data_IF_685004486057
#
_entry.id   IF_685004486057
#
_cell.length_a   1.000
_cell.length_b   1.000
_cell.length_c   1.000
_cell.angle_alpha   90.00
_cell.angle_beta   90.00
_cell.angle_gamma   90.00
#
_symmetry.space_group_name_H-M   'P 1'
#
loop_
_entity.id
_entity.type
_entity.pdbx_description
1 polymer ?
#
# COMPACT_ATOMS: atom_id res chain seq x y z
N UNK A 1 -40.79 6.72 -31.81
CA UNK A 1 -40.04 7.65 -30.86
C UNK A 1 -39.31 7.13 -29.74
N UNK A 2 -38.32 6.31 -29.41
CA UNK A 2 -37.79 5.98 -28.15
C UNK A 2 -36.86 6.90 -27.75
N UNK A 3 -37.31 7.79 -26.36
CA UNK A 3 -36.65 8.78 -25.24
C UNK A 3 -35.38 7.38 -25.07
N UNK A 4 -34.11 7.42 -25.37
CA UNK A 4 -32.97 7.51 -24.19
C UNK A 4 -32.65 8.38 -23.48
N UNK A 5 -33.21 8.24 -22.31
CA UNK A 5 -32.60 8.27 -21.30
C UNK A 5 -31.86 8.59 -21.01
N UNK A 6 -31.13 9.81 -21.13
CA UNK A 6 -29.52 10.49 -20.85
C UNK A 6 -29.55 10.14 -19.50
N UNK A 7 -29.01 9.23 -18.59
CA UNK A 7 -28.50 8.79 -17.33
C UNK A 7 -27.53 10.26 -17.06
N UNK A 8 -27.91 10.61 -16.00
CA UNK A 8 -27.25 12.02 -15.48
C UNK A 8 -26.20 11.68 -14.75
N UNK A 9 -25.15 11.48 -15.60
CA UNK A 9 -24.01 11.17 -14.92
C UNK A 9 -23.40 12.02 -14.06
N UNK A 10 -23.67 12.28 -12.45
CA UNK A 10 -23.38 13.26 -11.48
C UNK A 10 -21.80 13.28 -11.63
N UNK A 11 -21.74 15.36 -12.25
CA UNK A 11 -20.26 15.54 -12.64
C UNK A 11 -19.64 15.54 -11.29
N UNK A 12 -19.19 15.02 -10.36
CA UNK A 12 -18.14 15.32 -9.22
C UNK A 12 -17.17 15.86 -10.21
N UNK A 13 -17.19 17.22 -8.89
CA UNK A 13 -15.83 18.44 -9.60
C UNK A 13 -14.80 17.71 -9.43
N UNK A 14 -13.75 17.99 -9.94
CA UNK A 14 -12.54 17.59 -9.84
C UNK A 14 -11.91 18.17 -8.14
N UNK A 15 -11.35 17.80 -7.61
CA UNK A 15 -10.47 18.42 -6.28
C UNK A 15 -8.97 18.55 -6.57
N UNK A 16 -8.87 19.52 -5.78
CA UNK A 16 -6.78 20.15 -6.10
C UNK A 16 -6.50 19.30 -5.31
N UNK A 17 -5.30 18.37 -5.64
CA UNK A 17 -4.09 17.52 -5.38
C UNK A 17 -2.91 18.18 -5.76
N UNK A 18 -1.69 17.43 -5.10
CA UNK A 18 -0.22 17.74 -5.59
C UNK A 18 0.13 16.76 -5.89
N UNK A 19 1.37 17.19 -6.80
CA UNK A 19 2.03 15.85 -7.52
C UNK A 19 4.02 15.79 -7.29
N UNK A 20 4.52 15.39 -6.88
CA UNK A 20 5.87 15.89 -7.51
C UNK A 20 6.08 15.43 -8.75
N UNK A 21 6.78 16.46 -9.64
CA UNK A 21 7.05 16.34 -11.20
C UNK A 21 8.56 16.33 -11.15
N UNK A 22 8.86 15.26 -11.68
CA UNK A 22 10.76 14.81 -11.53
C UNK A 22 11.13 15.58 -13.11
N UNK A 23 10.52 16.28 -13.30
CA UNK A 23 11.16 16.98 -14.85
C UNK A 23 11.76 17.73 -14.15
N UNK A 24 10.97 18.58 -13.80
CA UNK A 24 10.95 20.35 -13.35
C UNK A 24 11.15 20.60 -11.85
N UNK A 25 11.17 19.25 -11.45
CA UNK A 25 12.29 18.79 -10.02
C UNK A 25 11.19 20.19 -8.53
N UNK A 26 9.91 20.37 -9.07
CA UNK A 26 9.16 21.34 -8.22
C UNK A 26 7.55 20.20 -7.79
N UNK A 27 6.79 20.57 -6.80
CA UNK A 27 5.71 20.03 -6.48
C UNK A 27 4.61 20.91 -7.63
N UNK A 28 3.95 20.18 -8.58
CA UNK A 28 3.00 20.81 -9.31
C UNK A 28 1.36 20.78 -8.80
N UNK A 29 0.58 21.26 -9.01
CA UNK A 29 -1.04 21.08 -9.01
C UNK A 29 -1.09 19.95 -9.98
N UNK A 30 -2.57 19.29 -9.22
CA UNK A 30 -3.49 18.32 -10.59
C UNK A 30 -4.48 18.40 -9.64
N UNK A 31 -5.44 17.57 -10.85
CA UNK A 31 -6.83 17.24 -10.59
C UNK A 31 -6.69 16.18 -10.16
N UNK A 32 -7.47 15.46 -8.96
CA UNK A 32 -7.60 14.52 -8.86
C UNK A 32 -9.55 14.21 -9.28
N UNK A 33 -9.85 13.42 -9.63
CA UNK A 33 -11.24 12.99 -10.27
C UNK A 33 -11.57 11.74 -10.16
N UNK A 34 -12.85 11.68 -10.06
CA UNK A 34 -13.41 10.40 -9.72
C UNK A 34 -13.69 9.60 -10.79
N UNK A 35 -13.31 8.41 -10.87
CA UNK A 35 -12.97 7.31 -11.96
C UNK A 35 -14.70 6.36 -11.69
N UNK A 36 -15.72 6.69 -12.52
CA UNK A 36 -16.81 5.91 -12.24
C UNK A 36 -16.43 4.66 -13.03
N UNK A 37 -15.45 4.25 -13.16
CA UNK A 37 -15.63 2.73 -14.18
C UNK A 37 -15.00 1.61 -12.99
N UNK A 38 -14.04 2.67 -11.94
CA UNK A 38 -13.62 1.20 -11.15
C UNK A 38 -14.00 2.10 -9.68
N UNK A 39 -14.59 2.83 -9.18
CA UNK A 39 -15.04 3.89 -8.09
C UNK A 39 -13.87 4.45 -7.18
N UNK A 40 -12.74 4.66 -7.82
CA UNK A 40 -11.69 5.10 -7.09
C UNK A 40 -11.50 6.63 -7.46
N UNK A 41 -10.83 7.35 -6.79
CA UNK A 41 -9.98 8.94 -6.95
C UNK A 41 -9.08 8.55 -7.34
N UNK A 42 -8.66 9.43 -8.70
CA UNK A 42 -6.85 9.49 -9.38
C UNK A 42 -6.94 10.56 -9.13
N UNK A 43 -5.40 11.01 -9.44
CA UNK A 43 -4.71 12.27 -9.44
C UNK A 43 -4.68 11.92 -11.02
N UNK A 44 -5.31 13.07 -12.03
CA UNK A 44 -4.80 13.16 -13.72
C UNK A 44 -3.32 13.60 -13.84
N UNK A 45 -2.78 12.69 -14.64
CA UNK A 45 -1.45 12.91 -15.23
C UNK A 45 -0.44 11.76 -14.25
N UNK A 46 -1.08 10.63 -13.60
CA UNK A 46 -0.08 10.34 -12.68
C UNK A 46 -0.41 8.51 -12.87
N UNK A 47 0.48 8.22 -12.17
CA UNK A 47 0.02 6.31 -12.25
C UNK A 47 -0.64 5.99 -11.35
N UNK A 48 -1.70 6.91 -10.49
CA UNK A 48 -2.56 6.49 -9.74
C UNK A 48 -3.68 5.20 -10.28
N UNK A 49 -3.82 5.40 -11.12
CA UNK A 49 -5.18 4.52 -11.99
C UNK A 49 -4.16 3.00 -12.27
N UNK A 50 -2.89 2.98 -12.56
CA UNK A 50 -2.18 2.27 -12.61
C UNK A 50 -1.71 1.03 -11.60
N UNK A 51 -1.68 1.47 -10.62
CA UNK A 51 -1.06 1.41 -9.21
C UNK A 51 -2.11 0.87 -8.22
N UNK A 52 -3.29 1.68 -8.45
CA UNK A 52 -4.72 0.89 -7.94
C UNK A 52 -5.12 -0.26 -9.04
N UNK A 53 -5.17 -0.86 -10.22
CA UNK A 53 -5.29 -1.56 -10.55
C UNK A 53 -3.92 -2.84 -10.13
N UNK A 54 -2.79 -2.52 -10.08
CA UNK A 54 -1.89 -3.87 -9.67
C UNK A 54 -2.55 -3.99 -8.39
N UNK A 55 -2.47 -3.29 -7.18
CA UNK A 55 -2.84 -3.63 -6.00
C UNK A 55 -4.13 -4.58 -6.10
N UNK A 56 -5.38 -4.31 -6.68
CA UNK A 56 -6.51 -4.82 -7.06
C UNK A 56 -6.41 -6.30 -7.55
N UNK A 57 -5.32 -6.33 -8.61
CA UNK A 57 -5.03 -7.46 -9.02
C UNK A 57 -4.07 -8.54 -8.03
N UNK A 58 -3.04 -8.24 -7.52
CA UNK A 58 -2.14 -8.64 -6.14
C UNK A 58 -3.26 -8.98 -5.12
N UNK A 59 -3.74 -8.52 -4.48
CA UNK A 59 -4.66 -8.49 -3.35
C UNK A 59 -5.85 -8.98 -3.88
N UNK A 60 -6.58 -9.78 -4.14
CA UNK A 60 -7.72 -10.14 -4.67
C UNK A 60 -7.97 -11.77 -4.29
N UNK A 61 -7.21 -12.03 -3.53
CA UNK A 61 -6.36 -13.46 -3.35
C UNK A 61 -7.13 -13.82 -1.99
N UNK A 62 -7.17 -12.53 -0.71
CA UNK A 62 -7.83 -12.49 0.67
C UNK A 62 -8.89 -12.87 0.38
N UNK A 63 -9.14 -13.95 1.55
CA UNK A 63 -10.79 -14.06 1.19
C UNK A 63 -11.06 -14.17 2.48
N UNK A 64 -10.86 -13.70 3.82
CA UNK A 64 -11.21 -13.67 4.67
C UNK A 64 -11.25 -12.02 5.35
N UNK A 65 -11.93 -11.54 4.33
CA UNK A 65 -11.86 -9.84 4.49
C UNK A 65 -13.72 -9.21 5.32
N UNK A 66 -14.31 -10.48 5.09
CA UNK A 66 -15.55 -9.93 5.71
C UNK A 66 -15.43 -10.06 7.09
N UNK A 67 -15.56 -8.97 7.79
CA UNK A 67 -15.76 -9.01 9.52
C UNK A 67 -14.44 -8.68 9.80
N UNK A 68 -13.38 -8.56 9.70
CA UNK A 68 -12.11 -8.72 9.60
C UNK A 68 -11.48 -7.03 10.17
N UNK A 69 -10.40 -7.24 10.85
CA UNK A 69 -9.60 -6.13 11.22
C UNK A 69 -8.67 -5.93 10.66
N UNK A 70 -7.84 -4.84 9.13
CA UNK A 70 -7.00 -4.92 8.45
C UNK A 70 -6.26 -3.91 9.08
N UNK A 71 -4.87 -4.48 8.78
CA UNK A 71 -3.34 -3.52 8.78
C UNK A 71 -3.18 -3.56 7.27
N UNK A 72 -3.07 -2.53 6.99
CA UNK A 72 -2.51 -1.80 5.61
C UNK A 72 -1.61 -0.77 5.72
N UNK A 73 -0.43 -1.57 5.12
CA UNK A 73 1.12 -0.97 5.59
C UNK A 73 1.47 -0.54 4.58
N UNK A 74 1.52 0.30 3.95
CA UNK A 74 1.99 1.12 2.42
C UNK A 74 1.00 0.81 1.63
N UNK A 75 -0.60 1.87 1.88
CA UNK A 75 -1.91 1.85 1.37
C UNK A 75 -1.78 2.96 0.29
N UNK A 76 -1.03 3.11 -0.30
CA UNK A 76 -0.58 4.17 -1.46
C UNK A 76 -1.85 4.91 -1.56
N UNK A 77 -2.56 4.92 -2.68
CA UNK A 77 -3.58 5.35 -3.30
C UNK A 77 -5.21 4.44 -2.54
N UNK A 78 -5.13 3.62 -1.89
CA UNK A 78 -5.90 2.74 -1.24
C UNK A 78 -6.94 2.38 -1.94
N UNK A 79 -5.73 1.66 -2.77
CA UNK A 79 -6.16 0.43 -3.59
C UNK A 79 -6.67 -0.62 -2.46
N UNK A 80 -5.89 -1.11 -2.04
CA UNK A 80 -6.06 -2.50 -1.26
C UNK A 80 -7.46 -2.17 -0.04
N UNK A 81 -6.77 -0.96 0.63
CA UNK A 81 -7.70 -0.47 1.45
C UNK A 81 -9.51 -0.19 1.38
N UNK A 82 -9.65 0.12 0.32
CA UNK A 82 -10.94 0.14 -0.61
C UNK A 82 -11.62 -1.33 -0.73
N UNK A 83 -10.61 -1.97 -1.28
CA UNK A 83 -11.28 -3.48 -1.61
C UNK A 83 -11.26 -4.21 0.05
N UNK A 84 -10.54 -3.94 0.92
CA UNK A 84 -10.92 -4.52 1.99
C UNK A 84 -12.36 -3.87 2.44
N UNK A 85 -12.81 -2.42 2.21
CA UNK A 85 -13.63 -1.96 3.25
C UNK A 85 -15.04 -2.54 2.22
N UNK A 86 -14.81 -2.56 1.16
CA UNK A 86 -15.82 -3.25 0.23
C UNK A 86 -16.22 -4.50 0.18
N UNK A 87 -15.27 -5.64 0.28
CA UNK A 87 -15.48 -6.84 0.78
C UNK A 87 -16.03 -7.07 2.31
N UNK A 88 -16.14 -5.81 3.07
CA UNK A 88 -17.07 -6.13 4.14
C UNK A 88 -16.51 -5.88 5.46
N UNK A 89 -14.85 -5.87 5.46
CA UNK A 89 -13.63 -5.55 6.59
C UNK A 89 -14.31 -4.30 7.29
N UNK A 90 -14.55 -4.36 8.89
CA UNK A 90 -14.83 -4.04 10.25
C UNK A 90 -14.66 -3.05 10.41
N UNK A 91 -13.02 -3.30 10.40
CA UNK A 91 -12.26 -1.96 10.37
C UNK A 91 -10.94 -2.27 9.73
N UNK A 92 -10.15 -0.73 8.90
CA UNK A 92 -9.24 -0.66 7.93
C UNK A 92 -8.58 0.15 8.88
N UNK A 93 -7.26 -0.14 9.13
CA UNK A 93 -5.95 0.59 9.40
C UNK A 93 -5.16 1.19 8.43
N UNK A 94 -4.54 2.29 7.88
CA UNK A 94 -3.98 2.20 6.53
C UNK A 94 -2.83 3.05 6.61
N UNK A 95 -2.05 2.57 6.46
CA UNK A 95 -0.70 3.52 6.87
C UNK A 95 0.19 4.01 5.46
N UNK A 96 0.64 5.59 4.95
CA UNK A 96 0.81 5.61 3.96
C UNK A 96 1.63 7.36 4.15
N UNK A 97 2.72 6.96 4.18
CA UNK A 97 4.02 8.14 4.45
C UNK A 97 3.30 9.20 3.11
N UNK A 98 3.65 8.92 2.15
CA UNK A 98 3.56 9.79 0.91
C UNK A 98 2.42 11.12 1.05
N UNK A 99 2.37 12.45 1.42
CA UNK A 99 1.69 13.03 1.93
C UNK A 99 0.09 13.28 0.57
N UNK A 100 0.71 12.94 -0.70
CA UNK A 100 -0.17 12.87 -2.19
C UNK A 100 -0.86 11.96 -2.07
N UNK A 101 -0.07 10.29 -2.13
CA UNK A 101 -0.83 9.04 -1.76
C UNK A 101 -2.06 9.15 -0.82
N UNK A 102 -1.69 9.51 0.19
CA UNK A 102 -2.29 9.76 1.80
C UNK A 102 -3.69 10.65 1.22
N UNK A 103 -3.77 11.79 0.66
CA UNK A 103 -4.71 12.57 0.12
C UNK A 103 -5.77 11.60 -0.63
N UNK A 104 -5.31 10.72 -1.25
CA UNK A 104 -5.70 10.06 -2.43
C UNK A 104 -6.64 9.15 -1.73
N UNK A 105 -5.94 8.56 -0.84
CA UNK A 105 -6.14 7.15 0.10
C UNK A 105 -7.17 7.84 1.15
N UNK A 106 -7.45 9.03 1.64
CA UNK A 106 -8.58 9.52 2.78
C UNK A 106 -9.90 9.51 1.69
N UNK A 107 -9.76 10.05 0.22
CA UNK A 107 -10.47 10.07 -0.80
C UNK A 107 -10.95 8.81 -1.27
N UNK A 108 -10.82 7.67 -1.54
CA UNK A 108 -10.95 6.35 -1.72
C UNK A 108 -11.27 5.63 -0.34
N UNK A 109 -10.80 5.70 0.57
CA UNK A 109 -11.08 5.06 1.76
C UNK A 109 -11.60 6.20 3.12
N UNK A 110 -12.43 6.54 2.98
CA UNK A 110 -13.07 7.41 4.00
C UNK A 110 -13.16 7.11 5.80
N UNK A 111 -13.96 6.05 5.17
CA UNK A 111 -13.95 4.97 6.15
C UNK A 111 -13.31 4.45 6.94
N UNK A 112 -11.65 4.10 6.65
CA UNK A 112 -10.69 3.58 7.00
C UNK A 112 -10.15 4.67 7.95
N UNK A 113 -9.40 4.23 9.22
CA UNK A 113 -8.17 4.86 9.90
C UNK A 113 -6.92 5.18 9.06
N UNK A 114 -7.13 6.32 8.32
CA UNK A 114 -5.69 6.55 7.56
C UNK A 114 -4.85 7.14 8.40
N UNK A 115 -3.32 7.05 8.26
CA UNK A 115 -2.29 7.54 8.97
C UNK A 115 -1.16 7.80 8.01
N UNK A 116 -0.96 9.16 7.70
CA UNK A 116 -0.26 9.65 7.18
C UNK A 116 1.34 9.51 7.72
N UNK A 117 1.72 8.10 8.01
CA UNK A 117 2.93 8.04 8.98
C UNK A 117 3.63 6.74 7.68
N UNK A 118 5.03 6.92 8.39
CA UNK A 118 5.70 5.46 7.83
C UNK A 118 5.30 4.61 8.94
N UNK A 119 6.03 3.07 8.82
CA UNK A 119 5.75 1.92 9.74
C UNK A 119 7.63 1.17 9.59
N UNK A 120 8.00 1.58 11.22
CA UNK A 120 9.21 1.40 12.18
C UNK A 120 9.54 0.32 12.21
N UNK A 121 10.50 -0.30 12.28
CA UNK A 121 11.49 -1.23 13.28
C UNK A 121 12.20 -0.91 14.63
N UNK A 122 11.59 -0.06 14.94
CA UNK A 122 11.90 0.79 16.50
C UNK A 122 10.80 1.43 16.23
N UNK A 123 10.93 2.15 18.46
CA UNK A 123 9.67 2.88 18.82
C UNK A 123 9.17 4.12 17.84
N UNK A 124 7.71 4.50 18.38
CA UNK A 124 7.58 5.70 17.92
C UNK A 124 8.64 6.65 17.97
N UNK A 125 8.45 7.53 16.60
CA UNK A 125 9.34 8.79 16.13
C UNK A 125 9.05 9.24 15.12
N UNK A 126 10.16 9.79 14.17
CA UNK A 126 10.33 10.37 12.63
C UNK A 126 11.04 9.97 12.25
N UNK A 127 11.03 9.37 10.63
CA UNK A 127 11.45 9.09 9.58
C UNK A 127 12.17 9.66 8.52
N UNK A 128 13.06 9.89 8.04
CA UNK A 128 13.53 10.41 6.55
C UNK A 128 12.36 9.69 5.59
N UNK A 129 11.50 10.17 4.77
CA UNK A 129 10.88 9.25 3.77
C UNK A 129 11.22 9.66 2.52
N UNK A 130 12.15 9.27 1.67
CA UNK A 130 12.16 9.99 0.46
C UNK A 130 11.19 8.72 -0.50
N UNK A 131 11.25 9.97 -1.87
CA UNK A 131 10.33 9.38 -2.71
C UNK A 131 10.50 10.18 -3.89
N UNK A 132 10.59 9.88 -5.33
CA UNK A 132 10.80 10.39 -6.32
C UNK A 132 8.66 9.78 -7.00
N UNK A 133 8.46 10.73 -7.73
CA UNK A 133 7.57 10.46 -8.68
C UNK A 133 7.41 11.10 -10.00
N UNK A 134 7.72 10.05 -11.12
CA UNK A 134 8.03 10.42 -12.55
C UNK A 134 6.83 10.26 -13.78
N UNK A 135 6.95 11.17 -14.96
CA UNK A 135 6.05 10.92 -16.00
C UNK A 135 6.20 9.55 -16.25
N UNK A 136 7.41 8.79 -16.33
CA UNK A 136 7.98 7.37 -16.71
C UNK A 136 8.43 6.74 -16.23
N UNK A 137 8.01 6.64 -14.88
CA UNK A 137 8.01 5.52 -13.67
C UNK A 137 7.10 5.36 -13.02
N UNK A 138 6.66 4.15 -12.17
CA UNK A 138 5.94 4.17 -10.72
C UNK A 138 6.99 4.64 -9.83
N UNK A 139 6.37 5.73 -8.86
CA UNK A 139 6.79 5.94 -7.36
C UNK A 139 8.05 5.11 -6.92
N UNK A 140 8.95 5.88 -6.98
CA UNK A 140 10.29 4.66 -6.21
C UNK A 140 9.85 5.65 -5.05
N UNK A 141 9.83 4.73 -3.77
CA UNK A 141 9.81 5.46 -2.42
C UNK A 141 10.48 4.41 -1.29
N UNK A 142 10.93 4.86 -0.23
CA UNK A 142 11.72 4.49 0.47
C UNK A 142 12.15 5.12 1.83
N UNK A 143 12.49 4.41 2.92
CA UNK A 143 12.71 5.12 4.11
C UNK A 143 14.06 5.32 3.95
N UNK A 144 14.93 4.38 3.23
CA UNK A 144 16.24 4.72 2.79
C UNK A 144 17.04 5.45 1.81
N UNK A 145 17.76 6.04 1.93
CA UNK A 145 18.43 7.31 1.43
C UNK A 145 19.05 5.93 -0.27
N UNK A 146 18.64 6.30 -1.17
CA UNK A 146 19.56 5.80 -2.53
C UNK A 146 20.73 6.70 -2.86
N UNK A 147 21.64 5.95 -3.33
CA UNK A 147 23.01 6.56 -3.75
C UNK A 147 22.53 7.15 -5.29
N UNK A 148 23.10 8.86 -5.04
CA UNK A 148 22.12 9.57 -6.48
C UNK A 148 21.02 9.92 -6.54
N UNK A 149 20.27 10.05 -5.50
CA UNK A 149 18.25 10.36 -5.48
C UNK A 149 18.41 11.94 -5.73
N UNK A 150 17.29 11.79 -6.21
CA UNK A 150 17.15 13.15 -7.20
C UNK A 150 15.71 13.41 -7.10
N UNK A 151 15.24 12.77 -6.09
CA UNK A 151 13.93 13.09 -5.79
C UNK A 151 13.43 13.94 -4.50
N UNK A 152 12.35 14.10 -3.62
CA UNK A 152 11.74 14.68 -2.36
C UNK A 152 12.45 14.13 -1.25
N UNK A 153 12.90 14.19 -0.28
CA UNK A 153 12.78 14.10 1.07
C UNK A 153 11.92 14.41 1.86
N UNK A 154 11.37 14.06 2.83
CA UNK A 154 10.18 14.97 3.98
C UNK A 154 10.91 14.13 5.03
N UNK A 155 10.17 14.36 6.32
CA UNK A 155 10.10 14.00 7.71
C UNK A 155 8.83 13.62 8.03
N UNK A 156 8.46 12.56 8.22
CA UNK A 156 7.04 11.70 8.51
C UNK A 156 7.15 11.07 10.21
N UNK A 157 6.20 11.30 10.53
CA UNK A 157 5.42 10.27 12.35
C UNK A 157 6.40 9.03 11.26
N UNK A 158 6.90 8.03 12.65
CA UNK A 158 6.69 6.78 12.12
C UNK A 158 6.51 5.97 13.35
N UNK A 159 5.52 4.61 13.13
CA UNK A 159 4.89 4.13 14.22
C UNK A 159 5.79 2.70 14.05
N UNK A 160 5.86 2.30 15.59
CA UNK A 160 6.16 1.01 15.73
C UNK A 160 5.17 0.03 15.65
N UNK A 161 5.53 -1.23 14.84
CA UNK A 161 4.48 -2.00 13.88
C UNK A 161 4.30 -2.90 15.57
N UNK A 162 5.02 -3.08 16.20
CA UNK A 162 4.37 -3.69 17.08
C UNK A 162 3.83 -2.90 18.51
N UNK A 163 3.90 -1.78 18.36
CA UNK A 163 2.83 -0.61 18.93
C UNK A 163 1.06 -1.13 18.08
N UNK A 164 1.48 -0.59 17.12
CA UNK A 164 0.24 -1.00 15.71
C UNK A 164 -0.53 -2.22 16.23
N UNK A 165 0.33 -3.36 16.25
CA UNK A 165 -0.14 -5.13 16.23
C UNK A 165 -0.87 -5.01 17.69
N UNK A 166 -0.13 -4.43 18.85
CA UNK A 166 -0.77 -4.27 19.83
C UNK A 166 -1.96 -3.68 20.31
N UNK A 167 -2.11 -2.55 19.64
CA UNK A 167 -3.42 -1.35 19.64
C UNK A 167 -4.13 -1.90 18.66
N UNK A 168 -4.30 -2.71 17.52
CA UNK A 168 -5.45 -2.78 16.73
C UNK A 168 -5.90 -4.25 16.33
N UNK A 169 -4.65 -5.00 16.99
CA UNK A 169 -5.05 -6.75 16.97
C UNK A 169 -5.21 -7.15 15.68
N UNK A 170 -4.69 -6.47 14.30
CA UNK A 170 -5.48 -6.90 12.79
C UNK A 170 -5.49 -8.59 12.59
N UNK A 171 -6.58 -9.03 12.21
CA UNK A 171 -6.21 -10.52 11.85
C UNK A 171 -5.42 -10.78 10.08
N UNK A 172 -5.51 -9.46 9.27
CA UNK A 172 -5.28 -9.78 8.19
C UNK A 172 -4.31 -8.51 8.27
N UNK A 173 -3.06 -8.95 7.42
CA UNK A 173 -1.85 -7.50 7.11
C UNK A 173 -1.98 -7.65 5.86
N UNK A 174 -1.52 -6.67 5.52
CA UNK A 174 -0.86 -6.49 4.04
C UNK A 174 0.57 -5.53 4.05
N UNK A 175 1.45 -5.95 3.82
CA UNK A 175 3.04 -5.02 3.97
C UNK A 175 3.55 -5.12 2.37
N UNK A 176 3.58 -3.37 2.10
CA UNK A 176 4.75 -3.57 0.83
C UNK A 176 4.85 -1.99 1.17
N UNK A 177 6.29 -1.71 2.07
CA UNK A 177 6.57 -0.76 2.38
C UNK A 177 8.02 -0.09 2.09
N UNK A 178 8.27 -0.55 1.08
CA UNK A 178 9.04 -0.85 -0.10
C UNK A 178 11.05 -0.09 0.65
N UNK A 179 11.17 -1.84 0.83
CA UNK A 179 12.77 -1.78 1.36
C UNK A 179 12.71 -1.82 2.91
N UNK A 180 12.02 -2.52 3.92
CA UNK A 180 11.85 -2.36 5.18
C UNK A 180 11.26 -3.82 5.63
N UNK A 181 10.71 -4.28 4.79
CA UNK A 181 9.91 -5.55 4.83
C UNK A 181 10.97 -6.78 6.39
N UNK A 182 11.65 -6.91 5.98
CA UNK A 182 12.68 -7.61 6.58
C UNK A 182 12.80 -6.98 7.75
N UNK A 183 13.17 -5.57 7.98
CA UNK A 183 13.42 -5.05 9.54
C UNK A 183 11.85 -5.40 9.89
N UNK A 184 11.24 -5.39 9.55
CA UNK A 184 9.79 -5.21 10.27
C UNK A 184 9.94 -6.81 10.73
N UNK A 185 10.32 -7.46 9.57
CA UNK A 185 9.47 -8.91 10.45
C UNK A 185 10.74 -9.44 11.37
N UNK A 186 12.06 -9.10 11.24
CA UNK A 186 12.91 -9.47 12.46
C UNK A 186 12.34 -8.44 14.10
N UNK A 187 11.72 -7.31 14.17
CA UNK A 187 11.09 -6.50 14.61
C UNK A 187 10.40 -7.27 15.79
N UNK A 188 9.47 -7.86 14.43
CA UNK A 188 8.21 -9.01 15.21
C UNK A 188 8.18 -10.16 15.74
N UNK A 189 10.21 -10.65 15.14
CA UNK A 189 10.15 -11.99 15.66
C UNK A 189 8.88 -13.37 15.08
N UNK A 190 8.22 -13.22 15.21
CA UNK A 190 7.03 -14.52 15.26
C UNK A 190 5.70 -13.34 14.51
N UNK A 191 5.03 -13.91 13.64
CA UNK A 191 3.79 -13.28 13.27
C UNK A 191 2.62 -13.75 14.59
N UNK A 192 1.78 -12.92 15.08
CA UNK A 192 0.80 -13.17 15.81
C UNK A 192 -0.10 -13.95 15.87
N UNK A 193 -0.62 -14.81 16.46
CA UNK A 193 -1.44 -15.90 16.63
C UNK A 193 -2.79 -15.37 15.79
N UNK A 194 -3.01 -14.24 16.35
CA UNK A 194 -4.59 -13.82 16.02
C UNK A 194 -4.39 -13.35 14.06
N UNK A 195 -3.38 -13.23 13.92
CA UNK A 195 -2.84 -12.61 11.91
C UNK A 195 -3.48 -14.04 11.48
N UNK A 196 -4.73 -14.01 10.71
CA UNK A 196 -5.03 -15.46 9.59
C UNK A 196 -4.73 -14.93 8.06
N UNK A 197 -4.78 -14.09 8.36
CA UNK A 197 -3.65 -13.89 6.50
C UNK A 197 -3.07 -13.06 6.66
N UNK A 198 -1.56 -12.72 5.60
CA UNK A 198 -0.67 -12.01 5.69
C UNK A 198 -0.19 -11.67 4.29
N UNK A 199 -0.41 -10.60 3.28
CA UNK A 199 0.48 -10.27 2.03
C UNK A 199 1.77 -9.55 2.60
N UNK A 200 2.93 -10.15 1.65
CA UNK A 200 3.72 -9.24 1.63
C UNK A 200 4.49 -9.55 0.28
N UNK A 201 4.85 -8.36 -0.06
CA UNK A 201 5.87 -7.90 -1.16
C UNK A 201 7.72 -7.74 -0.86
N UNK A 202 8.04 -8.31 -1.05
CA UNK A 202 9.69 -8.35 -0.74
C UNK A 202 10.62 -8.32 -1.95
N UNK A 203 11.11 -7.34 -1.96
CA UNK A 203 12.16 -6.48 -2.80
C UNK A 203 13.67 -7.23 -2.77
N UNK A 204 14.17 -7.41 -4.03
CA UNK A 204 15.07 -8.33 -3.87
C UNK A 204 15.76 -9.43 -3.79
N UNK A 205 14.61 -10.10 -4.55
CA UNK A 205 14.29 -11.35 -4.57
C UNK A 205 15.23 -12.78 -5.16
N UNK A 206 15.72 -13.25 -3.91
CA UNK A 206 16.85 -14.37 -4.08
C UNK A 206 16.10 -15.67 -3.38
N UNK A 207 17.01 -17.27 -3.95
CA UNK A 207 16.71 -18.28 -2.97
C UNK A 207 16.60 -18.05 -1.72
N UNK A 208 17.92 -17.47 -0.99
CA UNK A 208 18.11 -17.19 0.38
C UNK A 208 16.78 -16.33 0.93
N UNK A 209 16.09 -15.62 0.44
CA UNK A 209 15.44 -14.61 0.46
C UNK A 209 13.83 -15.43 0.93
N UNK A 210 13.60 -16.75 -0.07
CA UNK A 210 12.32 -17.69 0.31
C UNK A 210 12.96 -18.57 1.59
N UNK A 211 14.08 -18.84 2.00
CA UNK A 211 14.19 -19.86 3.09
C UNK A 211 14.28 -19.07 3.96
N UNK A 212 14.64 -17.33 3.87
CA UNK A 212 14.41 -16.44 4.75
C UNK A 212 12.55 -16.28 5.68
N UNK A 213 11.68 -16.28 5.02
CA UNK A 213 9.94 -16.48 4.89
C UNK A 213 10.01 -17.85 6.20
N UNK A 214 10.65 -18.64 6.00
CA UNK A 214 9.97 -19.84 6.73
C UNK A 214 10.14 -19.79 8.01
N UNK A 215 11.12 -18.49 8.39
CA UNK A 215 11.09 -18.55 9.89
C UNK A 215 9.83 -17.49 10.89
N UNK A 216 8.78 -17.22 9.54
CA UNK A 216 7.77 -16.24 10.04
C UNK A 216 6.66 -17.15 9.81
N UNK A 217 6.65 -17.76 8.34
CA UNK A 217 5.36 -18.20 7.96
C UNK A 217 6.19 -19.90 7.37
N UNK A 218 6.12 -20.92 8.19
CA UNK A 218 7.06 -22.38 8.41
C UNK A 218 5.27 -22.81 7.52
N UNK A 219 5.78 -23.37 6.55
CA UNK A 219 5.08 -24.44 5.62
C UNK A 219 4.03 -25.42 6.34
N UNK A 220 4.13 -26.13 7.80
CA UNK A 220 3.87 -26.46 8.33
C UNK A 220 2.41 -26.04 9.03
N UNK A 221 2.51 -24.06 9.32
CA UNK A 221 1.75 -23.37 9.88
C UNK A 221 0.93 -22.97 8.81
N UNK A 222 1.55 -22.31 7.75
CA UNK A 222 1.41 -21.53 6.83
C UNK A 222 0.64 -22.02 5.04
N UNK A 223 0.14 -21.98 4.55
CA UNK A 223 -0.20 -22.29 3.29
C UNK A 223 -0.06 -21.17 2.73
N UNK A 224 1.17 -21.17 1.68
CA UNK A 224 1.83 -20.54 1.16
C UNK A 224 1.61 -19.88 -0.79
N UNK A 225 0.84 -18.75 -1.29
CA UNK A 225 0.30 -18.47 -2.55
C UNK A 225 1.45 -17.57 -3.15
N UNK A 226 2.45 -17.61 -4.31
CA UNK A 226 2.95 -16.84 -4.68
C UNK A 226 1.80 -16.48 -5.88
N UNK A 227 1.47 -14.88 -5.90
CA UNK A 227 1.26 -14.41 -7.01
C UNK A 227 2.05 -13.92 -8.20
N UNK A 228 3.01 -14.16 -8.56
CA UNK A 228 4.14 -13.85 -9.17
C UNK A 228 5.30 -12.93 -9.31
N UNK A 229 6.27 -13.12 -10.29
CA UNK A 229 7.27 -11.80 -10.40
C UNK A 229 6.74 -11.37 -11.30
N UNK A 230 7.41 -10.02 -10.63
CA UNK A 230 7.38 -8.45 -11.11
C UNK A 230 8.81 -8.19 -11.28
N UNK A 231 9.16 -7.32 -12.51
CA UNK A 231 10.44 -7.02 -13.03
C UNK A 231 10.34 -4.86 -13.02
N UNK A 232 10.45 -4.29 -12.29
CA UNK A 232 10.68 -3.12 -11.98
C UNK A 232 11.85 -2.69 -12.57
N UNK A 233 12.68 -2.60 -14.36
CA UNK A 233 13.80 -2.40 -14.46
C UNK A 233 14.42 -3.78 -14.26
N UNK A 234 15.74 -4.07 -13.12
CA UNK A 234 16.61 -4.96 -13.30
C UNK A 234 16.10 -5.66 -11.39
N UNK A 235 15.28 -5.03 -10.93
CA UNK A 235 14.91 -5.09 -9.33
C UNK A 235 13.57 -6.54 -10.19
N UNK A 236 13.81 -7.69 -8.74
CA UNK A 236 12.51 -8.78 -8.90
C UNK A 236 12.14 -8.62 -7.84
N UNK A 237 10.68 -8.46 -7.87
CA UNK A 237 9.70 -8.24 -6.90
C UNK A 237 8.77 -9.39 -7.21
N UNK A 238 8.73 -9.60 -5.83
CA UNK A 238 7.60 -11.00 -5.47
C UNK A 238 6.52 -10.99 -4.21
N UNK A 239 5.43 -11.02 -4.56
CA UNK A 239 4.31 -10.78 -3.93
C UNK A 239 3.75 -12.05 -3.39
N UNK A 240 3.68 -12.43 -2.47
CA UNK A 240 3.01 -13.59 -1.65
C UNK A 240 2.08 -13.52 -0.59
N UNK A 241 1.22 -14.51 -0.74
CA UNK A 241 -0.19 -14.35 0.24
C UNK A 241 0.06 -15.43 1.20
N UNK A 242 -0.01 -15.26 1.84
CA UNK A 242 -0.07 -16.46 3.47
C UNK A 242 -1.19 -16.54 4.49
N UNK A 243 -1.77 -17.76 4.68
CA UNK A 243 -2.87 -18.41 5.37
C UNK A 243 -2.60 -18.82 6.26
N UNK A 244 -3.26 -18.49 7.83
CA UNK A 244 -2.84 -19.68 8.71
C UNK A 244 -4.09 -21.08 8.29
N UNK A 245 -3.42 -21.95 8.51
CA UNK A 245 -4.22 -23.33 8.77
C UNK A 245 -4.31 -23.74 9.71
#
# INVERSE_FOLDING_TARGET
MSRRQQGNRLMISPIAGTMWDADSKHFRECDITFNSRNGYWCRNETFDKAMIRDSLKNYKGFTNLKGSTVLDLGANCGGFTKMALDAGATSVIAIEPCPHNFQVLCLNAPAAVCLNAAVSDAPDGEVTFYYSDSKRSSSSSSTIERRNFSGVSITVPAYDILGLLEKHKPNIVKMDIESKEYDILDRMKTIPSYVDEFALEVHRFSQKHTAYLDKFFPENEWCRESKGFKFFGNMRHNDWLFRRK
#
